data_IF_647757307453
#
_entry.id   IF_647757307453
#
_cell.length_a   1.000
_cell.length_b   1.000
_cell.length_c   1.000
_cell.angle_alpha   90.00
_cell.angle_beta   90.00
_cell.angle_gamma   90.00
#
_symmetry.space_group_name_H-M   'P 1'
#
loop_
_entity.id
_entity.type
_entity.pdbx_description
1 polymer ?
#
# COMPACT_ATOMS: atom_id res chain seq x y z
N UNK A 1 25.70 -9.54 -15.67
CA UNK A 1 25.12 -10.45 -16.92
C UNK A 1 23.33 -10.11 -16.87
N UNK A 2 23.26 -9.86 -18.19
CA UNK A 2 21.00 -10.12 -18.25
C UNK A 2 21.19 -11.41 -18.04
N UNK A 3 22.10 -12.73 -18.33
CA UNK A 3 22.15 -14.12 -18.25
C UNK A 3 22.20 -14.35 -17.03
N UNK A 4 22.51 -13.32 -15.66
CA UNK A 4 22.73 -13.83 -14.44
C UNK A 4 21.42 -13.17 -13.20
N UNK A 5 20.59 -12.92 -13.89
CA UNK A 5 19.38 -11.94 -12.99
C UNK A 5 18.27 -12.86 -13.46
N UNK A 6 18.11 -14.37 -12.35
CA UNK A 6 16.66 -14.83 -12.74
C UNK A 6 16.87 -16.26 -11.38
N UNK A 7 16.72 -15.21 -10.39
CA UNK A 7 16.74 -16.85 -9.36
C UNK A 7 15.69 -16.37 -8.03
N UNK A 8 15.63 -17.56 -7.06
CA UNK A 8 14.39 -17.95 -6.93
C UNK A 8 15.21 -18.02 -5.18
N UNK A 9 14.61 -17.56 -4.03
CA UNK A 9 14.17 -17.80 -2.97
C UNK A 9 15.73 -17.74 -2.39
N UNK A 10 15.75 -17.86 -0.69
CA UNK A 10 16.72 -17.84 -0.07
C UNK A 10 18.05 -18.73 -0.71
N UNK A 11 17.80 -19.84 -1.04
CA UNK A 11 18.12 -21.33 -1.17
C UNK A 11 18.28 -21.83 -2.64
N UNK A 12 17.52 -21.12 -3.36
CA UNK A 12 17.72 -21.47 -5.12
C UNK A 12 18.87 -20.74 -6.00
N UNK A 13 19.14 -21.56 -6.98
CA UNK A 13 20.44 -21.30 -7.98
C UNK A 13 20.10 -19.91 -8.84
N UNK A 14 21.36 -19.24 -9.19
CA UNK A 14 21.49 -18.34 -10.21
C UNK A 14 21.33 -18.76 -11.55
N UNK A 15 20.16 -18.41 -12.27
CA UNK A 15 20.36 -18.97 -13.84
C UNK A 15 21.78 -18.72 -14.10
N UNK A 16 22.69 -19.31 -14.75
CA UNK A 16 23.87 -19.02 -15.03
C UNK A 16 24.52 -19.38 -16.91
N UNK A 17 22.83 -19.55 -17.47
CA UNK A 17 22.91 -19.62 -19.09
C UNK A 17 21.70 -19.03 -19.58
N UNK A 18 21.57 -18.25 -20.80
CA UNK A 18 20.17 -18.15 -21.43
C UNK A 18 19.71 -19.44 -22.13
N UNK A 19 20.42 -20.64 -21.97
CA UNK A 19 19.99 -21.69 -22.86
C UNK A 19 19.40 -22.70 -21.55
N UNK A 20 19.07 -22.16 -20.27
CA UNK A 20 18.41 -22.47 -19.29
C UNK A 20 17.21 -22.56 -19.53
N UNK A 21 15.92 -23.65 -19.67
CA UNK A 21 14.58 -23.08 -19.12
C UNK A 21 14.28 -22.46 -17.56
N UNK A 22 14.02 -21.65 -17.59
CA UNK A 22 14.05 -20.93 -16.54
C UNK A 22 12.44 -20.55 -16.32
N UNK A 23 12.01 -20.47 -15.05
CA UNK A 23 10.84 -20.29 -14.94
C UNK A 23 10.45 -20.03 -13.27
N UNK A 24 10.73 -19.33 -12.79
CA UNK A 24 11.01 -18.74 -11.46
C UNK A 24 9.62 -19.34 -10.27
N UNK A 25 8.48 -18.67 -11.24
CA UNK A 25 7.00 -18.93 -10.88
C UNK A 25 6.16 -20.46 -10.49
N UNK A 26 7.46 -21.39 -11.07
CA UNK A 26 6.97 -22.79 -10.78
C UNK A 26 7.70 -23.69 -9.61
N UNK A 27 8.22 -22.07 -8.18
CA UNK A 27 8.55 -22.69 -7.22
C UNK A 27 7.45 -21.95 -6.24
N UNK A 28 7.65 -22.95 -5.31
CA UNK A 28 6.17 -22.56 -4.12
C UNK A 28 6.62 -20.73 -3.62
N UNK A 29 5.34 -20.07 -3.82
CA UNK A 29 5.86 -18.82 -3.38
C UNK A 29 5.74 -19.02 -1.60
N UNK A 30 5.86 -17.70 -0.41
CA UNK A 30 6.53 -16.74 -1.29
C UNK A 30 7.94 -16.58 -1.24
N UNK A 31 8.40 -15.25 -2.18
CA UNK A 31 10.17 -15.26 -2.71
C UNK A 31 10.10 -14.25 -3.10
N UNK A 32 11.70 -13.73 -3.31
CA UNK A 32 11.87 -12.48 -3.63
C UNK A 32 12.46 -12.88 -5.24
N UNK A 33 11.97 -12.36 -6.19
CA UNK A 33 12.47 -12.69 -7.90
C UNK A 33 13.17 -11.15 -7.84
N UNK A 34 14.64 -11.38 -8.59
CA UNK A 34 15.82 -10.74 -8.30
C UNK A 34 16.03 -10.35 -10.44
N UNK A 35 15.77 -9.28 -10.68
CA UNK A 35 15.79 -9.54 -12.08
C UNK A 35 17.04 -8.09 -12.12
N UNK A 36 17.33 -7.23 -11.69
CA UNK A 36 18.37 -6.39 -11.44
C UNK A 36 18.95 -6.30 -10.15
N UNK A 37 20.39 -6.05 -9.96
CA UNK A 37 21.51 -6.33 -8.98
C UNK A 37 20.58 -5.15 -8.00
N UNK A 38 20.54 -3.77 -8.12
CA UNK A 38 20.04 -3.12 -7.88
C UNK A 38 19.10 -3.35 -6.38
N UNK A 39 18.19 -4.74 -6.61
CA UNK A 39 16.95 -5.41 -5.76
C UNK A 39 18.01 -5.93 -4.92
N UNK A 40 19.35 -6.41 -4.60
CA UNK A 40 20.21 -7.03 -3.30
C UNK A 40 20.45 -5.55 -2.67
N UNK A 41 20.73 -4.40 -2.99
CA UNK A 41 20.48 -2.90 -2.31
C UNK A 41 19.22 -3.43 -1.50
N UNK A 42 17.92 -3.89 -1.73
CA UNK A 42 16.83 -3.90 -1.11
C UNK A 42 16.62 -4.27 -0.25
N UNK A 43 16.78 -5.38 -0.78
CA UNK A 43 16.83 -7.04 0.02
C UNK A 43 17.24 -7.50 1.17
N UNK A 44 18.90 -7.14 1.22
CA UNK A 44 20.06 -7.21 1.87
C UNK A 44 20.62 -8.73 1.70
N UNK A 45 21.40 -9.06 2.91
CA UNK A 45 22.24 -10.19 2.81
C UNK A 45 21.58 -11.53 3.60
N UNK A 46 20.87 -10.82 4.37
CA UNK A 46 19.86 -12.26 5.13
C UNK A 46 18.29 -11.93 4.98
N UNK A 47 17.73 -11.66 3.43
CA UNK A 47 16.54 -11.72 3.84
C UNK A 47 15.19 -12.73 4.34
N UNK A 48 14.48 -12.51 4.80
CA UNK A 48 13.13 -13.53 4.93
C UNK A 48 11.69 -12.89 4.69
N UNK A 49 11.44 -13.88 3.99
CA UNK A 49 9.76 -13.70 3.60
C UNK A 49 8.93 -15.43 3.90
N UNK A 50 7.44 -14.53 4.58
CA UNK A 50 7.31 -15.37 5.25
C UNK A 50 5.61 -14.73 5.38
N UNK A 51 4.82 -15.80 4.86
CA UNK A 51 3.44 -16.05 5.17
C UNK A 51 3.46 -15.72 7.11
N UNK A 52 2.46 -14.92 7.67
CA UNK A 52 2.27 -14.91 8.60
C UNK A 52 0.77 -16.12 8.75
N UNK A 53 1.12 -16.74 10.19
CA UNK A 53 -0.05 -17.80 10.43
C UNK A 53 -0.86 -16.39 11.26
N UNK A 54 -2.13 -16.53 10.66
CA UNK A 54 -3.13 -15.99 11.51
C UNK A 54 -4.39 -16.85 10.81
N UNK A 55 -5.54 -16.91 12.01
CA UNK A 55 -6.77 -17.34 11.97
C UNK A 55 -7.77 -16.64 10.67
N UNK A 56 -8.10 -17.83 9.74
CA UNK A 56 -8.43 -17.33 8.80
C UNK A 56 -9.57 -16.89 8.39
N UNK A 57 -10.77 -16.81 9.61
CA UNK A 57 -11.95 -15.85 10.07
C UNK A 57 -12.04 -14.53 9.92
N UNK A 58 -10.37 -14.05 9.73
CA UNK A 58 -9.78 -12.79 10.36
C UNK A 58 -9.44 -12.23 8.71
N UNK A 59 -9.07 -13.28 7.98
CA UNK A 59 -7.94 -12.92 6.92
C UNK A 59 -8.94 -12.98 5.42
N UNK A 60 -10.40 -12.83 5.28
CA UNK A 60 -11.05 -12.28 4.81
C UNK A 60 -11.29 -10.86 4.23
N UNK A 61 -10.72 -10.29 5.23
CA UNK A 61 -10.58 -8.79 5.79
C UNK A 61 -8.88 -8.12 5.15
N UNK A 62 -8.09 -9.03 4.75
CA UNK A 62 -6.89 -8.32 4.71
C UNK A 62 -6.45 -7.67 3.57
N UNK A 63 -6.95 -6.17 3.00
CA UNK A 63 -6.91 -6.18 1.82
C UNK A 63 -6.04 -4.77 1.38
N UNK A 64 -6.70 -4.14 1.96
CA UNK A 64 -6.62 -2.44 1.39
C UNK A 64 -6.22 -1.40 2.52
N UNK A 65 -5.02 -0.55 2.52
CA UNK A 65 -4.57 0.76 2.55
C UNK A 65 -4.35 0.55 4.12
N UNK A 66 -2.78 -0.16 4.46
CA UNK A 66 -2.59 -0.62 5.06
C UNK A 66 -1.68 0.43 5.78
N UNK A 67 -1.81 0.80 6.71
CA UNK A 67 -0.89 2.21 7.79
C UNK A 67 -0.18 1.57 8.55
N UNK A 68 0.63 2.11 8.80
CA UNK A 68 1.77 1.82 9.77
C UNK A 68 1.65 2.85 11.20
N UNK A 69 1.61 2.07 12.69
CA UNK A 69 1.48 3.18 13.44
C UNK A 69 2.11 3.01 14.52
N UNK A 70 3.49 4.14 14.43
CA UNK A 70 5.30 3.26 14.75
C UNK A 70 4.28 3.67 16.61
N UNK A 71 3.44 4.55 17.23
CA UNK A 71 3.08 4.73 18.46
C UNK A 71 2.98 3.13 19.27
N UNK A 72 2.14 2.40 18.75
CA UNK A 72 1.48 1.24 18.97
C UNK A 72 2.12 0.01 18.12
N UNK A 73 3.48 0.27 17.20
CA UNK A 73 3.92 -0.81 16.52
C UNK A 73 3.02 -1.56 16.11
N UNK A 74 1.62 -0.89 15.59
CA UNK A 74 0.65 -1.51 15.14
C UNK A 74 0.20 -1.35 13.60
N UNK A 75 -0.24 -2.59 12.64
CA UNK A 75 -0.83 -1.96 11.15
C UNK A 75 -2.03 -2.12 11.45
N UNK A 76 -2.52 -0.84 11.05
CA UNK A 76 -3.99 -0.43 10.69
C UNK A 76 -4.52 -0.63 9.42
N UNK A 77 -5.47 -1.34 8.72
CA UNK A 77 -5.61 -1.97 7.65
C UNK A 77 -7.13 -2.19 7.30
N UNK A 78 -7.71 -2.08 6.15
CA UNK A 78 -9.42 -2.37 5.69
C UNK A 78 -9.45 -3.34 5.39
N UNK A 79 -10.60 -4.40 5.50
CA UNK A 79 -11.34 -5.19 4.88
C UNK A 79 -12.23 -4.87 4.25
N UNK A 80 -12.66 -5.80 2.89
CA UNK A 80 -13.67 -5.99 2.57
C UNK A 80 -14.99 -6.80 3.18
N UNK A 81 -15.96 -5.74 3.89
CA UNK A 81 -17.18 -6.55 4.25
C UNK A 81 -18.01 -5.25 3.90
N UNK A 82 -19.40 -5.70 2.90
CA UNK A 82 -20.10 -4.34 2.46
C UNK A 82 -21.30 -4.04 3.39
N UNK A 83 -21.38 -4.66 4.47
CA UNK A 83 -21.97 -4.61 5.79
C UNK A 83 -21.28 -3.91 6.74
N UNK A 84 -20.04 -4.17 7.05
CA UNK A 84 -19.35 -3.60 7.85
C UNK A 84 -18.15 -2.97 7.57
N UNK A 85 -18.09 -1.73 7.93
CA UNK A 85 -17.28 -0.53 7.85
C UNK A 85 -16.52 -1.03 8.74
N UNK A 86 -15.28 -1.70 9.00
CA UNK A 86 -14.34 -2.70 10.27
C UNK A 86 -13.08 -2.31 9.96
N UNK A 87 -12.66 -1.24 10.47
CA UNK A 87 -10.90 -1.04 9.96
C UNK A 87 -10.56 -2.03 11.73
N UNK A 88 -9.38 -2.72 11.09
CA UNK A 88 -8.82 -3.94 11.69
C UNK A 88 -7.39 -3.68 12.28
N UNK A 89 -7.05 -3.76 13.36
CA UNK A 89 -5.33 -3.51 13.87
C UNK A 89 -4.93 -4.92 14.02
N UNK A 90 -3.42 -4.86 13.82
CA UNK A 90 -2.44 -6.29 13.64
C UNK A 90 -0.95 -5.57 14.58
N UNK A 91 -1.26 -6.10 15.65
CA UNK A 91 0.48 -5.52 16.21
C UNK A 91 1.76 -6.33 15.54
N UNK A 92 2.91 -5.94 15.16
CA UNK A 92 3.87 -6.40 14.79
C UNK A 92 4.46 -7.07 15.62
N UNK A 93 4.93 -6.78 17.04
CA UNK A 93 4.94 -8.05 17.88
C UNK A 93 4.75 -9.28 18.20
N UNK A 94 3.04 -9.14 17.97
CA UNK A 94 2.06 -10.31 17.75
C UNK A 94 2.69 -10.82 16.23
N UNK A 95 2.83 -10.80 15.45
CA UNK A 95 3.19 -11.03 13.84
C UNK A 95 4.77 -12.02 14.35
N UNK A 96 5.28 -11.03 14.87
CA UNK A 96 6.85 -11.47 14.88
C UNK A 96 6.83 -13.04 15.88
N UNK A 97 6.11 -12.58 17.43
CA UNK A 97 5.87 -14.06 17.97
C UNK A 97 5.36 -15.05 16.98
N UNK A 98 3.88 -14.77 16.27
CA UNK A 98 3.52 -16.15 15.62
C UNK A 98 4.73 -16.67 14.80
N UNK A 99 5.48 -16.14 13.87
CA UNK A 99 6.49 -16.52 12.78
C UNK A 99 7.39 -17.42 13.93
N UNK A 100 7.80 -17.40 15.27
CA UNK A 100 9.05 -17.97 16.20
C UNK A 100 7.78 -19.37 16.32
N UNK A 101 6.73 -19.74 15.90
CA UNK A 101 6.20 -20.60 16.52
C UNK A 101 5.80 -20.84 17.98
N UNK A 102 5.53 -19.64 19.07
CA UNK A 102 5.29 -19.86 20.51
C UNK A 102 4.10 -20.15 20.21
N UNK A 103 3.67 -21.04 21.09
CA UNK A 103 2.31 -21.34 21.30
C UNK A 103 0.96 -20.47 21.19
N UNK A 104 0.05 -20.85 20.03
CA UNK A 104 -0.40 -19.73 19.39
C UNK A 104 -1.83 -19.50 20.65
N UNK A 105 -1.99 -18.40 20.99
CA UNK A 105 -3.23 -17.34 21.78
C UNK A 105 -3.54 -16.34 20.12
N UNK A 106 -4.89 -16.52 19.77
CA UNK A 106 -5.41 -15.75 19.11
C UNK A 106 -4.91 -14.15 19.67
N UNK A 107 -4.56 -13.66 18.36
CA UNK A 107 -3.87 -12.16 18.46
C UNK A 107 -5.32 -11.57 18.74
N UNK A 108 -5.71 -11.37 20.04
CA UNK A 108 -6.91 -9.85 20.22
C UNK A 108 -5.69 -8.73 20.86
N UNK A 109 -6.05 -7.74 19.75
CA UNK A 109 -5.29 -6.69 19.79
C UNK A 109 -5.94 -5.52 20.74
N UNK A 110 -5.30 -5.48 21.81
CA UNK A 110 -5.89 -3.99 22.60
C UNK A 110 -4.95 -2.78 22.15
N UNK A 111 -5.90 -1.85 21.87
CA UNK A 111 -5.63 -0.31 21.28
C UNK A 111 -5.31 0.14 21.93
N UNK A 112 -3.98 0.58 21.46
CA UNK A 112 -2.97 1.58 22.23
C UNK A 112 -3.10 2.82 21.40
N UNK A 113 -3.15 3.58 22.44
CA UNK A 113 -3.35 5.32 22.26
C UNK A 113 -2.66 5.84 21.52
N UNK A 114 -3.21 6.47 20.30
CA UNK A 114 -2.73 7.26 19.02
C UNK A 114 -2.67 8.28 18.53
N UNK A 115 -2.70 9.15 17.73
CA UNK A 115 -2.59 10.49 17.30
C UNK A 115 -3.75 9.83 15.88
N UNK A 116 -4.43 10.65 15.17
CA UNK A 116 -5.81 10.58 14.71
C UNK A 116 -5.25 10.18 13.15
N UNK A 117 -6.24 9.42 12.61
CA UNK A 117 -5.79 8.30 11.51
C UNK A 117 -6.92 8.97 10.23
N UNK A 118 -6.16 9.69 9.03
CA UNK A 118 -7.17 9.91 8.19
C UNK A 118 -7.72 8.81 7.35
N UNK A 119 -8.51 8.57 6.89
CA UNK A 119 -9.45 7.60 5.94
C UNK A 119 -9.94 8.75 4.68
N UNK A 120 -9.94 7.57 4.05
CA UNK A 120 -11.06 7.76 2.88
C UNK A 120 -12.09 6.63 2.79
N UNK A 121 -13.33 6.97 2.46
CA UNK A 121 -14.24 6.17 1.84
C UNK A 121 -14.99 6.26 1.01
N UNK A 122 -15.06 5.04 0.66
CA UNK A 122 -15.83 4.99 -1.09
C UNK A 122 -17.25 5.29 -1.05
N UNK A 123 -17.63 5.45 -0.07
CA UNK A 123 -19.18 6.09 0.57
C UNK A 123 -20.60 4.75 -0.09
N UNK A 124 -22.04 5.11 -0.46
CA UNK A 124 -22.52 4.48 -1.26
C UNK A 124 -23.39 4.91 -1.89
N UNK A 125 -24.29 4.32 -2.76
CA UNK A 125 -25.55 4.91 -3.18
C UNK A 125 -25.92 5.97 -2.34
N UNK A 126 -26.29 6.02 -1.00
CA UNK A 126 -26.98 6.59 -0.07
C UNK A 126 -25.93 7.71 0.70
N UNK A 127 -24.75 7.49 0.55
CA UNK A 127 -23.83 7.78 2.05
C UNK A 127 -22.52 8.86 0.48
N UNK A 128 -22.35 9.94 1.23
CA UNK A 128 -21.10 10.49 0.24
C UNK A 128 -19.61 9.61 0.71
N UNK A 129 -19.05 9.48 -0.13
CA UNK A 129 -17.58 9.65 -0.48
C UNK A 129 -17.30 10.41 0.20
N UNK A 130 -16.31 10.20 1.21
CA UNK A 130 -15.45 11.48 2.61
C UNK A 130 -14.20 11.22 2.72
N UNK A 131 -13.55 11.93 2.95
CA UNK A 131 -11.95 11.86 3.81
C UNK A 131 -12.66 12.41 5.34
N UNK A 132 -11.94 11.26 6.12
CA UNK A 132 -12.51 11.22 7.54
C UNK A 132 -11.10 11.28 8.32
N UNK A 133 -11.37 11.85 9.69
CA UNK A 133 -10.07 12.14 11.01
C UNK A 133 -10.93 11.19 12.22
N UNK A 134 -10.58 10.11 12.12
CA UNK A 134 -10.75 8.90 13.02
C UNK A 134 -10.11 8.85 14.40
N UNK A 135 -10.25 9.06 15.57
CA UNK A 135 -9.75 8.62 16.65
C UNK A 135 -9.61 6.88 16.78
N UNK A 136 -8.36 6.58 16.83
CA UNK A 136 -8.08 5.11 16.71
C UNK A 136 -8.06 4.38 18.34
N UNK A 137 -8.69 4.97 19.10
CA UNK A 137 -9.17 4.89 20.03
C UNK A 137 -10.40 4.80 20.72
N UNK A 138 -10.87 4.03 21.84
CA UNK A 138 -12.59 4.51 21.79
C UNK A 138 -12.73 5.82 22.61
N UNK A 139 -13.85 5.89 22.05
CA UNK A 139 -14.72 5.31 21.29
C UNK A 139 -14.73 5.23 20.07
N UNK A 140 -13.43 5.94 19.43
CA UNK A 140 -13.40 6.11 17.83
C UNK A 140 -14.09 7.17 17.00
N UNK A 141 -14.01 8.33 17.59
CA UNK A 141 -14.81 9.13 17.02
C UNK A 141 -14.38 9.51 15.89
N UNK A 142 -15.00 9.91 14.91
CA UNK A 142 -14.99 10.26 13.29
C UNK A 142 -15.01 11.56 12.79
N UNK A 143 -14.79 12.55 12.04
CA UNK A 143 -14.74 13.54 11.67
C UNK A 143 -14.83 13.46 10.14
N UNK A 144 -15.58 13.82 9.78
CA UNK A 144 -15.63 14.10 7.94
C UNK A 144 -14.66 15.35 8.14
N UNK A 145 -13.99 15.55 7.06
CA UNK A 145 -12.91 16.27 6.65
C UNK A 145 -13.59 17.04 5.24
N UNK A 146 -13.70 16.26 5.07
CA UNK A 146 -14.30 16.77 3.15
C UNK A 146 -15.52 15.21 2.77
N UNK A 147 -16.44 15.58 1.90
CA UNK A 147 -17.49 14.89 1.04
C UNK A 147 -17.26 15.48 -0.45
N UNK A 148 -17.41 16.49 -0.43
CA UNK A 148 -17.73 16.94 -1.49
C UNK A 148 -16.24 18.14 -2.33
N UNK A 149 -16.60 18.38 -3.65
CA UNK A 149 -16.12 19.07 -4.59
C UNK A 149 -17.13 20.11 -5.02
N UNK A 150 -17.15 21.61 -4.67
CA UNK A 150 -17.88 22.21 -4.47
C UNK A 150 -19.22 22.00 -4.92
N UNK A 151 -19.92 21.30 -4.12
CA UNK A 151 -21.12 20.86 -3.76
C UNK A 151 -21.29 19.10 -4.82
N UNK A 152 -20.55 18.90 -5.31
CA UNK A 152 -20.56 17.62 -5.88
C UNK A 152 -19.86 17.06 -5.23
N UNK A 153 -20.39 15.79 -5.13
CA UNK A 153 -20.37 14.86 -4.52
C UNK A 153 -19.05 13.65 -5.02
N UNK A 154 -18.22 13.08 -4.38
CA UNK A 154 -16.86 12.39 -5.35
C UNK A 154 -17.72 10.97 -5.31
N UNK A 155 -17.23 10.41 -6.27
CA UNK A 155 -17.23 9.26 -7.06
C UNK A 155 -17.52 8.29 -5.71
N UNK A 156 -15.93 7.75 -5.86
CA UNK A 156 -15.26 6.93 -4.57
C UNK A 156 -14.30 6.56 -4.72
N UNK A 157 -14.25 7.77 -3.14
CA UNK A 157 -12.61 7.90 -3.40
C UNK A 157 -11.66 7.10 -2.60
N UNK A 158 -10.72 6.96 -3.12
CA UNK A 158 -9.73 5.08 -3.31
C UNK A 158 -8.42 5.55 -2.49
N UNK A 159 -7.73 6.33 -2.67
CA UNK A 159 -6.45 5.94 -1.92
C UNK A 159 -6.00 7.66 -1.42
N UNK A 160 -5.92 7.72 -0.39
CA UNK A 160 -5.76 8.90 0.14
C UNK A 160 -3.93 9.22 0.60
N UNK A 161 -3.22 10.23 0.27
CA UNK A 161 -1.85 10.48 1.00
C UNK A 161 -1.80 11.47 2.02
N UNK A 162 -1.05 12.00 2.63
CA UNK A 162 -0.51 13.36 3.12
C UNK A 162 0.63 13.57 2.81
N UNK A 163 0.85 15.11 2.65
CA UNK A 163 1.96 15.17 1.46
C UNK A 163 3.05 15.78 2.88
N UNK A 164 4.26 14.92 2.49
CA UNK A 164 5.01 14.97 4.08
C UNK A 164 5.67 16.32 4.31
N UNK A 165 5.59 17.57 3.64
CA UNK A 165 5.93 18.80 4.01
C UNK A 165 5.12 19.72 4.45
N UNK A 166 3.89 19.38 3.23
CA UNK A 166 2.89 20.49 4.02
C UNK A 166 1.52 20.11 4.68
N UNK A 167 1.38 18.75 4.93
CA UNK A 167 0.41 18.23 5.74
C UNK A 167 -0.88 17.97 5.13
N UNK A 168 -1.22 18.50 3.36
CA UNK A 168 -2.25 18.69 2.92
C UNK A 168 -2.31 17.14 2.35
N UNK A 169 -3.89 16.71 2.53
CA UNK A 169 -4.21 15.23 1.57
C UNK A 169 -4.62 15.00 0.26
N UNK A 170 -3.81 14.67 -0.53
CA UNK A 170 -3.88 14.24 -1.62
C UNK A 170 -4.65 12.61 -2.06
N UNK A 171 -5.64 12.75 -3.03
CA UNK A 171 -6.52 11.50 -2.88
C UNK A 171 -7.26 11.45 -4.23
N UNK A 172 -7.31 10.25 -4.68
CA UNK A 172 -7.90 9.44 -5.95
C UNK A 172 -9.63 9.30 -6.28
N UNK A 173 -10.01 9.76 -7.05
CA UNK A 173 -11.61 9.67 -7.38
C UNK A 173 -11.90 8.63 -8.46
N UNK A 174 -11.65 7.20 -8.58
CA UNK A 174 -12.03 6.72 -9.41
C UNK A 174 -13.52 6.20 -9.90
N UNK A 175 -14.14 5.99 -10.75
CA UNK A 175 -15.43 6.02 -11.01
C UNK A 175 -15.61 4.37 -10.97
N UNK A 176 -16.48 4.03 -10.15
CA UNK A 176 -17.24 3.04 -10.00
C UNK A 176 -18.06 2.59 -10.54
N UNK A 177 -19.28 1.75 -11.85
CA UNK A 177 -19.65 1.82 -12.00
C UNK A 177 -21.01 1.87 -11.28
N UNK A 178 -22.04 2.46 -11.76
CA UNK A 178 -23.58 2.69 -11.24
C UNK A 178 -23.26 2.88 -9.58
N UNK A 179 -22.26 3.47 -9.00
CA UNK A 179 -22.21 3.66 -7.68
C UNK A 179 -22.92 5.09 -7.33
N UNK A 180 -22.97 6.20 -8.24
CA UNK A 180 -23.12 7.41 -8.16
C UNK A 180 -24.28 7.74 -9.46
N UNK A 181 -25.56 8.00 -8.87
CA UNK A 181 -26.30 8.91 -9.71
C UNK A 181 -25.45 10.51 -10.72
N UNK A 182 -26.08 10.12 -12.09
CA UNK A 182 -25.23 11.53 -12.45
C UNK A 182 -26.31 12.68 -12.45
N UNK A 183 -25.40 14.08 -12.49
CA UNK A 183 -23.73 14.18 -13.00
C UNK A 183 -22.55 13.82 -11.78
N UNK A 184 -21.88 12.77 -12.48
CA UNK A 184 -20.81 12.54 -11.85
C UNK A 184 -19.39 13.02 -12.02
N UNK A 185 -18.76 13.52 -11.55
CA UNK A 185 -17.33 14.04 -11.26
C UNK A 185 -16.49 12.84 -12.07
N UNK A 186 -15.39 13.77 -12.90
CA UNK A 186 -14.79 12.40 -13.72
C UNK A 186 -13.35 12.08 -12.88
N UNK A 187 -12.36 11.26 -13.34
CA UNK A 187 -11.79 10.57 -13.13
C UNK A 187 -10.53 11.46 -12.63
N UNK A 188 -9.92 11.63 -11.28
CA UNK A 188 -8.98 12.72 -11.00
C UNK A 188 -8.41 12.57 -9.86
N UNK A 189 -7.21 13.33 -9.68
CA UNK A 189 -6.37 13.85 -8.11
C UNK A 189 -6.52 14.74 -7.93
N UNK A 190 -7.19 15.02 -6.30
CA UNK A 190 -7.51 16.21 -6.07
C UNK A 190 -6.11 16.68 -4.74
N UNK A 191 -6.17 18.11 -4.51
CA UNK A 191 -5.12 18.14 -3.21
C UNK A 191 -7.01 18.77 -2.31
N UNK A 192 -6.45 18.48 -1.03
CA UNK A 192 -7.15 19.44 -0.14
C UNK A 192 -6.09 19.79 1.09
N UNK A 193 -6.63 20.52 1.67
CA UNK A 193 -5.93 21.49 2.36
C UNK A 193 -6.85 21.59 3.61
N UNK A 194 -6.71 20.63 4.42
CA UNK A 194 -7.55 20.76 5.75
C UNK A 194 -7.44 22.40 6.63
N UNK A 195 -6.47 22.94 6.54
CA UNK A 195 -6.34 24.16 7.63
C UNK A 195 -6.84 25.24 7.01
N UNK A 196 -6.97 25.29 5.59
CA UNK A 196 -7.76 25.94 4.89
C UNK A 196 -8.81 25.87 4.12
N UNK A 197 -9.35 24.36 4.02
CA UNK A 197 -10.37 23.82 3.31
C UNK A 197 -10.18 24.19 1.94
N UNK A 198 -9.24 24.62 1.73
CA UNK A 198 -8.82 24.93 -0.14
C UNK A 198 -8.80 23.03 -0.61
N UNK A 199 -9.68 22.60 -1.75
CA UNK A 199 -9.49 21.90 -2.58
C UNK A 199 -9.82 22.29 -4.04
N UNK A 200 -8.87 21.38 -5.12
CA UNK A 200 -8.44 21.62 -5.83
C UNK A 200 -8.18 20.34 -6.51
N UNK A 201 -8.61 20.10 -8.11
CA UNK A 201 -7.68 19.30 -9.02
C UNK A 201 -6.28 19.48 -9.32
N UNK A 202 -5.89 18.31 -9.25
CA UNK A 202 -4.32 18.53 -9.45
C UNK A 202 -3.61 17.62 -10.79
N UNK A 203 -4.60 16.56 -11.30
CA UNK A 203 -4.40 15.50 -12.17
C UNK A 203 -5.75 15.17 -13.08
N UNK A 204 -6.02 15.04 -14.12
CA UNK A 204 -7.08 14.97 -14.69
C UNK A 204 -6.77 14.00 -15.88
N UNK A 205 -7.42 13.32 -16.90
CA UNK A 205 -6.82 12.07 -17.78
C UNK A 205 -7.05 10.95 -17.45
N UNK A 206 -7.08 10.08 -16.43
CA UNK A 206 -6.76 9.38 -16.14
C UNK A 206 -7.61 8.09 -16.69
N UNK A 207 -8.22 6.80 -16.61
CA UNK A 207 -8.98 5.81 -16.89
C UNK A 207 -9.63 5.60 -15.68
N UNK A 208 -8.70 5.00 -14.17
CA UNK A 208 -8.59 4.81 -13.25
C UNK A 208 -7.59 5.30 -11.97
N UNK A 209 -7.64 6.17 -11.70
CA UNK A 209 -6.57 6.75 -10.75
C UNK A 209 -6.95 5.84 -9.73
N UNK A 210 -5.67 5.28 -8.94
CA UNK A 210 -5.72 4.23 -7.58
C UNK A 210 -4.91 4.73 -6.47
N UNK A 211 -3.63 4.22 -6.30
CA UNK A 211 -2.62 4.35 -5.83
C UNK A 211 -1.47 5.85 -6.01
N UNK A 212 -1.41 6.56 -4.69
CA UNK A 212 -0.64 7.85 -4.70
C UNK A 212 0.85 7.61 -3.81
N UNK A 213 1.81 8.18 -4.38
CA UNK A 213 3.06 8.13 -2.91
C UNK A 213 3.52 9.59 -3.64
N UNK A 214 4.67 10.16 -1.95
CA UNK A 214 5.16 11.26 -1.92
C UNK A 214 6.34 10.44 -1.78
N UNK A 215 7.39 10.82 -1.88
CA UNK A 215 8.69 10.67 -1.60
C UNK A 215 9.07 11.84 -0.78
N UNK A 216 9.77 11.64 0.30
CA UNK A 216 9.96 11.81 1.77
C UNK A 216 10.52 13.94 1.79
N UNK A 217 10.78 14.11 0.77
CA UNK A 217 11.07 15.18 0.44
C UNK A 217 9.95 15.75 0.05
N UNK A 218 8.96 15.65 -0.69
CA UNK A 218 7.84 16.28 -1.00
C UNK A 218 8.08 16.58 -2.46
N UNK A 219 9.20 16.06 -3.07
CA UNK A 219 9.96 17.56 -3.97
C UNK A 219 10.58 16.67 -5.13
N UNK A 220 10.83 15.22 -4.98
CA UNK A 220 11.56 14.77 -5.80
C UNK A 220 11.08 14.74 -7.02
N UNK A 221 11.96 15.23 -8.07
CA UNK A 221 11.37 15.07 -9.47
C UNK A 221 12.54 14.82 -10.48
N UNK A 222 12.58 13.60 -10.66
CA UNK A 222 13.15 13.06 -11.79
C UNK A 222 12.65 13.30 -13.51
N UNK A 223 13.08 13.53 -14.04
CA UNK A 223 12.72 13.74 -15.66
C UNK A 223 11.75 12.71 -15.80
N UNK A 224 11.59 11.60 -15.35
CA UNK A 224 10.79 10.21 -15.30
C UNK A 224 9.50 10.77 -14.72
N UNK A 225 9.13 11.70 -13.72
CA UNK A 225 8.17 12.33 -13.01
C UNK A 225 7.43 13.60 -13.43
N UNK A 226 8.11 14.28 -14.17
CA UNK A 226 8.00 15.46 -15.04
C UNK A 226 6.79 15.07 -16.25
N UNK A 227 5.83 16.04 -16.04
CA UNK A 227 5.16 16.44 -17.79
C UNK A 227 3.98 14.67 -17.74
N UNK A 228 3.78 14.30 -16.87
CA UNK A 228 2.60 13.28 -16.94
C UNK A 228 3.17 12.14 -17.96
N UNK A 229 4.28 11.60 -17.98
CA UNK A 229 5.01 10.31 -18.54
C UNK A 229 4.83 9.20 -17.47
N UNK A 230 4.95 8.13 -18.52
CA UNK A 230 4.67 6.83 -18.23
C UNK A 230 5.82 6.06 -17.60
N UNK A 231 5.84 6.01 -15.92
CA UNK A 231 6.44 5.76 -15.48
C UNK A 231 7.47 4.21 -15.53
N UNK A 232 6.20 3.13 -15.78
CA UNK A 232 6.65 2.29 -15.96
C UNK A 232 5.72 0.84 -16.28
N UNK A 233 5.56 -0.13 -16.18
CA UNK A 233 4.40 -1.13 -16.57
C UNK A 233 4.79 -2.04 -15.88
N UNK A 234 3.46 -2.40 -14.86
CA UNK A 234 2.90 -3.64 -13.97
C UNK A 234 2.76 -4.93 -15.26
N UNK A 235 3.74 -5.90 -15.02
CA UNK A 235 3.43 -7.31 -16.19
C UNK A 235 2.12 -7.86 -15.60
N UNK A 236 1.86 -8.13 -14.50
CA UNK A 236 0.77 -9.29 -14.45
C UNK A 236 -0.01 -8.17 -13.38
N UNK A 237 -1.61 -8.01 -13.61
CA UNK A 237 -2.59 -7.40 -12.80
C UNK A 237 -2.72 -6.16 -13.08
N UNK A 238 -3.07 -5.07 -12.22
CA UNK A 238 -3.30 -3.56 -11.94
C UNK A 238 -1.93 -3.21 -11.00
N UNK A 239 -1.21 -2.11 -11.48
CA UNK A 239 -0.34 -1.89 -10.02
C UNK A 239 -1.75 -0.77 -9.19
N UNK A 240 -1.65 -1.51 -7.92
CA UNK A 240 -2.58 -1.25 -6.96
C UNK A 240 -2.23 0.21 -6.01
N UNK A 241 -2.32 0.00 -4.65
CA UNK A 241 -1.66 0.53 -3.78
C UNK A 241 0.23 0.49 -3.91
N UNK A 242 0.77 2.09 -3.85
CA UNK A 242 1.87 2.15 -4.17
C UNK A 242 2.63 2.89 -2.88
N UNK A 243 3.63 2.51 -2.49
CA UNK A 243 5.04 3.47 -1.61
C UNK A 243 5.66 3.38 -2.44
N UNK A 244 6.77 4.33 -1.45
CA UNK A 244 8.32 4.59 -1.91
C UNK A 244 8.89 4.21 -0.26
N UNK A 245 10.46 3.67 -0.64
CA UNK A 245 11.61 3.30 0.04
C UNK A 245 12.26 4.75 0.13
N UNK A 246 13.16 4.96 1.19
CA UNK A 246 14.13 6.15 1.39
C UNK A 246 15.01 6.66 0.00
N UNK A 247 15.23 5.50 -0.65
CA UNK A 247 15.97 5.41 -2.13
C UNK A 247 15.46 5.94 -2.77
N UNK A 248 13.83 6.07 -2.69
CA UNK A 248 12.78 6.58 -3.55
C UNK A 248 12.75 5.55 -4.68
N UNK A 249 13.13 4.09 -4.36
CA UNK A 249 12.29 3.03 -5.39
C UNK A 249 11.29 2.76 -4.66
N UNK A 250 10.45 2.56 -6.27
CA UNK A 250 8.38 2.19 -6.00
C UNK A 250 8.53 0.87 -5.90
N UNK A 251 7.32 0.92 -4.89
CA UNK A 251 6.62 -0.89 -4.62
C UNK A 251 5.19 -0.49 -5.51
N UNK A 252 4.69 -1.41 -5.60
CA UNK A 252 3.30 -1.42 -6.35
C UNK A 252 2.98 -2.86 -5.84
N UNK A 253 1.49 -3.08 -5.47
CA UNK A 253 0.61 -4.07 -5.42
C UNK A 253 0.52 -4.78 -6.57
N UNK A 254 0.62 -5.57 -7.27
CA UNK A 254 0.40 -6.45 -8.77
C UNK A 254 -0.32 -7.78 -8.52
N UNK A 255 -0.57 -8.35 -9.69
CA UNK A 255 -1.31 -9.32 -9.59
C UNK A 255 -0.80 -10.54 -9.26
N UNK A 256 0.75 -10.49 -8.58
CA UNK A 256 1.64 -11.38 -8.40
C UNK A 256 2.30 -11.55 -7.27
N UNK A 257 2.03 -10.19 -6.68
CA UNK A 257 3.00 -9.66 -5.46
C UNK A 257 2.97 -8.30 -5.52
N UNK A 258 4.57 -7.83 -4.73
CA UNK A 258 4.56 -6.64 -5.10
C UNK A 258 5.97 -6.42 -5.81
N UNK A 259 5.62 -5.47 -7.14
CA UNK A 259 7.03 -5.17 -7.48
C UNK A 259 7.65 -4.01 -7.54
N UNK A 260 8.37 -4.00 -8.02
CA UNK A 260 9.77 -2.71 -7.38
C UNK A 260 10.46 -2.29 -8.52
N UNK A 261 10.91 -0.97 -8.85
CA UNK A 261 11.15 -0.16 -9.50
C UNK A 261 11.97 0.81 -9.12
N UNK A 262 13.17 1.46 -9.28
CA UNK A 262 14.45 1.73 -9.44
C UNK A 262 13.67 3.54 -9.92
N UNK A 263 13.97 4.88 -9.08
CA UNK A 263 13.62 6.17 -9.34
C UNK A 263 13.19 6.65 -10.78
N UNK A 264 14.10 5.65 -12.27
CA UNK A 264 13.89 5.68 -13.07
C UNK A 264 13.33 4.74 -13.85
N UNK A 265 12.17 4.25 -12.90
CA UNK A 265 11.82 3.48 -13.63
C UNK A 265 11.38 1.82 -13.98
N UNK A 266 12.84 1.62 -13.73
CA UNK A 266 13.58 0.03 -14.28
C UNK A 266 12.81 -0.82 -13.21
N UNK A 267 12.35 -2.17 -13.62
CA UNK A 267 11.67 -3.02 -12.88
C UNK A 267 13.22 -3.67 -11.93
N UNK A 268 13.29 -3.79 -11.24
CA UNK A 268 14.41 -4.35 -10.28
C UNK A 268 14.06 -5.35 -9.61
N UNK A 269 12.90 -5.94 -9.41
CA UNK A 269 12.69 -7.49 -8.46
C UNK A 269 10.88 -7.13 -8.14
N UNK A 270 10.33 -8.68 -7.97
CA UNK A 270 9.56 -8.95 -7.05
C UNK A 270 9.75 -9.38 -5.54
N UNK A 271 9.26 -8.78 -4.77
CA UNK A 271 8.50 -9.51 -3.52
C UNK A 271 6.69 -10.56 -3.81
N UNK A 272 7.35 -11.82 -4.70
CA UNK A 272 6.20 -12.57 -5.06
C UNK A 272 5.91 -13.57 -4.43
N UNK A 273 4.66 -13.15 -4.39
CA UNK A 273 3.54 -14.07 -3.53
C UNK A 273 2.89 -15.15 -4.21
N UNK A 274 2.33 -14.98 -5.61
CA UNK A 274 1.87 -15.96 -6.58
C UNK A 274 0.05 -15.70 -6.42
N UNK A 275 -0.04 -14.24 -5.94
CA UNK A 275 -1.74 -14.26 -5.91
C UNK A 275 -1.79 -12.31 -5.93
N UNK A 276 -2.67 -12.08 -6.49
CA UNK A 276 -3.18 -10.38 -6.07
C UNK A 276 -2.23 -9.63 -4.53
N UNK A 277 -1.51 -8.97 -4.48
CA UNK A 277 -1.52 -7.47 -3.48
C UNK A 277 -2.12 -6.49 -3.78
N UNK A 278 -3.24 -6.17 -3.31
CA UNK A 278 -3.96 -4.82 -3.50
C UNK A 278 -2.84 -3.92 -2.56
N UNK A 279 -2.27 -4.31 -1.44
CA UNK A 279 -1.49 -2.70 -1.25
C UNK A 279 -0.34 -3.32 -0.24
N UNK A 280 0.43 -2.59 -0.05
CA UNK A 280 1.44 -2.66 1.31
C UNK A 280 1.58 -1.88 1.81
N UNK A 281 2.36 -1.76 3.51
CA UNK A 281 3.04 -0.50 3.85
C UNK A 281 4.18 -1.02 4.57
N UNK A 282 5.45 -0.22 4.32
CA UNK A 282 6.39 -0.22 5.22
C UNK A 282 6.10 -0.46 6.56
N UNK A 283 6.47 -1.16 8.00
CA UNK A 283 6.43 -0.73 9.16
C UNK A 283 7.20 -0.46 9.64
N UNK A 284 8.23 0.19 10.12
CA UNK A 284 9.16 0.63 10.12
C UNK A 284 10.50 0.39 9.22
N UNK A 285 11.63 0.84 9.99
CA UNK A 285 12.82 0.04 9.11
C UNK A 285 13.19 -1.35 8.45
N UNK A 286 13.40 -2.12 7.45
CA UNK A 286 13.23 -3.07 7.58
C UNK A 286 12.10 -4.21 7.68
N UNK A 287 11.09 -3.45 7.70
CA UNK A 287 9.84 -4.47 7.66
C UNK A 287 8.89 -4.27 6.65
N UNK A 288 8.31 -4.68 5.45
CA UNK A 288 7.47 -4.41 4.65
C UNK A 288 6.68 -5.89 5.03
N UNK A 289 4.94 -5.02 4.73
CA UNK A 289 3.61 -6.05 4.94
C UNK A 289 3.04 -6.02 4.16
N UNK A 290 2.39 -7.08 3.04
CA UNK A 290 1.98 -7.18 2.17
C UNK A 290 0.69 -7.70 2.33
N UNK A 291 -0.32 -7.25 1.71
CA UNK A 291 -1.85 -7.65 2.07
C UNK A 291 -2.24 -8.32 0.72
N UNK A 292 -2.17 -9.78 0.65
CA UNK A 292 -2.36 -10.89 -0.27
C UNK A 292 -4.06 -11.21 -0.04
N UNK A 293 -4.95 -10.87 -0.13
CA UNK A 293 -6.20 -10.97 0.23
C UNK A 293 -6.26 -12.04 1.24
N UNK A 294 -6.30 -13.43 1.20
CA UNK A 294 -6.36 -14.35 2.31
C UNK A 294 -4.98 -14.52 3.15
N UNK A 295 -4.06 -13.68 2.84
CA UNK A 295 -2.68 -14.02 3.34
C UNK A 295 -2.42 -12.43 3.62
N UNK A 296 -1.45 -12.50 4.87
CA UNK A 296 -0.57 -11.04 5.17
C UNK A 296 0.60 -11.94 5.35
N UNK A 297 1.86 -11.14 4.65
CA UNK A 297 3.00 -11.96 4.08
C UNK A 297 3.86 -10.50 4.82
N UNK A 298 4.99 -11.31 5.80
CA UNK A 298 6.23 -10.31 6.22
C UNK A 298 7.59 -10.31 5.44
N UNK A 299 8.20 -9.31 4.78
CA UNK A 299 9.29 -9.28 3.83
C UNK A 299 10.13 -9.00 5.47
N UNK A 300 11.07 -9.37 5.78
CA UNK A 300 12.25 -8.50 6.39
C UNK A 300 13.25 -7.90 5.08
N UNK A 301 13.47 -7.00 4.94
CA UNK A 301 14.61 -6.57 3.83
C UNK A 301 15.52 -5.46 4.80
N UNK A 302 16.54 -5.11 3.94
CA UNK A 302 17.28 -4.10 4.27
C UNK A 302 16.77 -2.35 3.98
N UNK A 303 15.49 -2.62 2.82
CA UNK A 303 15.04 -1.18 2.43
C UNK A 303 14.51 -0.58 3.91
N UNK A 304 15.39 0.78 3.92
CA UNK A 304 14.22 2.02 5.12
C UNK A 304 12.90 2.31 4.34
N UNK A 305 11.77 2.46 5.42
CA UNK A 305 10.66 3.52 5.08
C UNK A 305 11.10 4.41 4.61
N UNK A 306 10.40 5.15 3.84
CA UNK A 306 10.23 6.37 3.83
C UNK A 306 10.12 7.36 5.34
N UNK A 307 10.70 8.49 5.63
CA UNK A 307 10.35 9.28 7.02
C UNK A 307 8.75 9.34 7.26
N UNK A 308 8.60 8.32 8.23
CA UNK A 308 7.18 8.61 8.91
C UNK A 308 7.30 10.15 9.23
N UNK A 309 6.43 11.28 8.65
CA UNK A 309 5.94 11.99 9.51
C UNK A 309 5.75 11.94 11.19
N UNK A 310 6.14 12.49 11.88
CA UNK A 310 6.22 12.45 13.08
C UNK A 310 4.94 12.98 13.41
N UNK A 311 3.46 12.45 13.63
CA UNK A 311 2.36 12.62 14.40
C UNK A 311 1.22 12.63 12.82
N UNK A 312 1.82 12.75 11.73
CA UNK A 312 0.11 12.97 10.92
C UNK A 312 0.16 12.34 9.85
N UNK A 313 0.74 11.13 9.52
CA UNK A 313 0.56 10.19 7.82
C UNK A 313 -0.03 8.92 8.54
N UNK A 314 -0.97 9.10 8.50
CA UNK A 314 -2.37 7.98 8.39
C UNK A 314 -3.76 7.89 7.85
N UNK A 315 -3.60 7.21 6.58
CA UNK A 315 -4.58 7.57 5.49
C UNK A 315 -5.00 6.36 4.84
N UNK A 316 -6.24 5.40 5.23
CA UNK A 316 -6.35 4.25 5.23
C UNK A 316 -7.90 4.64 4.19
N UNK A 317 -7.94 3.86 3.14
CA UNK A 317 -9.43 3.60 2.40
C UNK A 317 -10.02 2.36 2.71
N UNK A 318 -11.15 2.34 2.40
CA UNK A 318 -12.69 1.20 2.08
C UNK A 318 -12.56 1.12 0.91
N UNK A 319 -12.75 -0.04 0.52
CA UNK A 319 -12.94 0.08 -1.12
C UNK A 319 -14.25 -1.76 -0.59
N UNK A 320 -14.97 -1.86 -1.67
CA UNK A 320 -15.68 -3.03 -2.00
C UNK A 320 -15.33 -3.78 -2.62
#
# INVERSE_FOLDING_TARGET
DLRSFAVIGSNGRFRNSSTEEFNPTSTEPPFFQIFDSGFLNIIGSDPTFNIVPTNTSVLSFVREAPVYVPDTDGLFFTGFDPTQNVVSEISLADIERALRGSNTTTVNVPATPVSSIVFATFGTQSSPASIVLVNPMPPYDATVLLDNFFGRQSISINDVKIHPTSGTLFFTDPSVENLRPPPVLTNQVYRFDPATGAVRVVATNFQRPNGIAFSQDGKTRSQVFLNRRVFAYADTGIPDGINLDAAVNVYSGCGDGVNVWSPDGVLLGKNFTGVTVANMAFAGDGRLLLLGGANLYLAKISARSGKYLSHEERAITDEP
#
